data_IF_671535614269
#
_entry.id   IF_671535614269
#
_cell.length_a   1.000
_cell.length_b   1.000
_cell.length_c   1.000
_cell.angle_alpha   90.00
_cell.angle_beta   90.00
_cell.angle_gamma   90.00
#
_symmetry.space_group_name_H-M   'P 1'
#
loop_
_entity.id
_entity.type
_entity.pdbx_description
1 polymer ?
#
# COMPACT_ATOMS: atom_id res chain seq x y z
N UNK A 1 128.63 -108.15 -62.40
CA UNK A 1 127.44 -107.58 -63.68
C UNK A 1 126.00 -107.20 -63.71
N UNK A 2 126.11 -106.69 -62.80
CA UNK A 2 126.17 -104.67 -63.23
C UNK A 2 124.85 -104.37 -63.72
N UNK A 3 123.88 -104.25 -62.82
CA UNK A 3 122.70 -103.27 -62.74
C UNK A 3 121.51 -103.38 -61.75
N UNK A 4 122.25 -103.87 -60.57
CA UNK A 4 121.95 -103.64 -59.28
C UNK A 4 122.05 -102.72 -58.68
N UNK A 5 123.15 -101.70 -59.17
CA UNK A 5 123.80 -101.18 -57.88
C UNK A 5 123.79 -99.55 -58.22
N UNK A 6 122.35 -99.05 -58.85
CA UNK A 6 122.56 -97.75 -59.37
C UNK A 6 121.20 -97.37 -59.27
N UNK A 7 120.38 -98.03 -58.03
CA UNK A 7 118.94 -97.96 -57.51
C UNK A 7 119.51 -96.93 -56.20
N UNK A 8 120.47 -97.49 -55.70
CA UNK A 8 121.00 -97.11 -53.69
C UNK A 8 121.90 -95.77 -54.08
N UNK A 9 122.11 -95.04 -54.74
CA UNK A 9 122.77 -93.45 -54.71
C UNK A 9 122.19 -92.42 -54.93
N UNK A 10 121.40 -92.35 -55.46
CA UNK A 10 120.24 -91.74 -55.62
C UNK A 10 119.21 -91.14 -54.61
N UNK A 11 119.67 -90.84 -53.10
CA UNK A 11 118.90 -90.84 -51.78
C UNK A 11 117.47 -90.69 -52.17
N UNK A 12 116.48 -90.82 -52.29
CA UNK A 12 115.28 -90.23 -52.40
C UNK A 12 114.89 -91.75 -51.74
N UNK A 13 115.08 -91.17 -50.01
CA UNK A 13 114.72 -92.04 -49.01
C UNK A 13 113.00 -92.27 -48.93
N UNK A 14 112.33 -92.93 -50.13
CA UNK A 14 111.15 -93.63 -50.50
C UNK A 14 110.49 -93.90 -48.91
N UNK A 15 111.15 -94.06 -48.13
CA UNK A 15 110.36 -94.28 -46.38
C UNK A 15 110.43 -93.28 -46.19
N UNK A 16 111.14 -92.17 -46.09
CA UNK A 16 111.16 -91.02 -45.71
C UNK A 16 110.40 -89.68 -46.12
N UNK A 17 110.07 -90.21 -47.55
CA UNK A 17 108.97 -88.89 -48.56
C UNK A 17 107.54 -89.63 -48.00
N UNK A 18 107.66 -90.92 -48.22
CA UNK A 18 106.23 -91.64 -47.45
C UNK A 18 105.54 -91.30 -46.15
N UNK A 19 106.56 -90.75 -45.24
CA UNK A 19 106.80 -90.81 -43.98
C UNK A 19 106.16 -89.14 -43.87
N UNK A 20 106.63 -88.56 -44.93
CA UNK A 20 106.29 -86.97 -44.76
C UNK A 20 104.49 -86.69 -45.34
N UNK A 21 104.70 -87.34 -46.21
CA UNK A 21 103.20 -87.94 -46.99
C UNK A 21 102.62 -87.87 -46.16
N UNK A 22 102.33 -89.24 -45.33
CA UNK A 22 101.35 -89.51 -44.54
C UNK A 22 100.97 -88.37 -43.06
N UNK A 23 102.35 -87.69 -43.04
CA UNK A 23 102.07 -86.67 -41.59
C UNK A 23 101.00 -85.44 -42.64
N UNK A 24 101.52 -85.20 -43.92
CA UNK A 24 101.07 -84.15 -44.08
C UNK A 24 99.38 -84.31 -44.72
N UNK A 25 99.50 -85.79 -45.14
CA UNK A 25 97.15 -86.12 -45.15
C UNK A 25 97.47 -86.37 -43.19
N UNK A 26 98.09 -86.59 -42.36
CA UNK A 26 97.62 -86.17 -40.97
C UNK A 26 96.97 -84.66 -40.60
N UNK A 27 98.08 -84.02 -40.53
CA UNK A 27 97.47 -82.86 -40.47
C UNK A 27 96.36 -82.02 -41.40
N UNK A 28 97.14 -82.36 -42.73
CA UNK A 28 95.74 -81.53 -43.65
C UNK A 28 93.89 -82.67 -43.24
N UNK A 29 93.76 -84.20 -42.61
CA UNK A 29 92.80 -84.08 -41.57
C UNK A 29 92.56 -83.92 -40.55
N UNK A 30 93.32 -83.36 -40.11
CA UNK A 30 93.29 -81.88 -38.92
C UNK A 30 92.88 -80.76 -38.56
N UNK A 31 93.35 -79.99 -40.09
CA UNK A 31 93.08 -78.98 -40.11
C UNK A 31 91.85 -79.08 -41.41
N UNK A 32 91.16 -80.46 -41.39
CA UNK A 32 89.68 -80.23 -42.31
C UNK A 32 88.99 -80.36 -40.78
N UNK A 33 89.08 -81.12 -40.06
CA UNK A 33 88.37 -81.05 -39.05
C UNK A 33 88.39 -79.64 -38.01
N UNK A 34 89.09 -79.37 -38.08
CA UNK A 34 89.28 -78.06 -37.07
C UNK A 34 88.31 -76.97 -38.15
N UNK A 35 88.50 -76.88 -39.87
CA UNK A 35 87.16 -75.94 -40.35
C UNK A 35 85.86 -76.56 -40.31
N UNK A 36 86.06 -78.08 -40.56
CA UNK A 36 84.62 -78.56 -40.21
C UNK A 36 84.11 -78.04 -38.88
N UNK A 37 85.01 -77.96 -37.72
CA UNK A 37 84.30 -77.63 -36.23
C UNK A 37 83.90 -75.61 -36.22
N UNK A 38 84.94 -74.99 -36.95
CA UNK A 38 84.94 -73.57 -36.91
C UNK A 38 83.67 -73.13 -38.09
N UNK A 39 83.26 -73.84 -38.59
CA UNK A 39 82.44 -73.79 -39.67
C UNK A 39 80.51 -74.09 -39.04
N UNK A 40 80.96 -75.07 -37.93
CA UNK A 40 79.66 -75.58 -37.11
C UNK A 40 79.51 -74.25 -36.22
N UNK A 41 80.85 -73.90 -35.49
CA UNK A 41 80.15 -72.60 -34.68
C UNK A 41 79.79 -71.73 -34.86
N UNK A 42 80.37 -71.15 -36.23
CA UNK A 42 80.02 -70.06 -36.92
C UNK A 42 78.44 -69.73 -37.56
N UNK A 43 78.29 -71.15 -37.70
CA UNK A 43 76.40 -71.38 -38.01
C UNK A 43 75.95 -71.22 -36.90
N UNK A 44 76.49 -71.92 -35.65
CA UNK A 44 75.66 -71.60 -34.33
C UNK A 44 75.59 -70.65 -33.94
N UNK A 45 76.77 -69.33 -33.81
CA UNK A 45 77.17 -68.14 -33.69
C UNK A 45 75.77 -67.29 -34.53
N UNK A 46 75.85 -67.47 -35.71
CA UNK A 46 74.59 -67.00 -37.09
C UNK A 46 73.13 -67.24 -36.27
N UNK A 47 73.24 -68.56 -36.28
CA UNK A 47 71.53 -68.86 -35.47
C UNK A 47 71.59 -68.25 -34.07
N UNK A 48 72.35 -68.15 -33.16
CA UNK A 48 71.97 -67.56 -32.00
C UNK A 48 72.05 -65.96 -32.37
N UNK A 49 72.98 -65.18 -33.19
CA UNK A 49 72.62 -63.85 -33.75
C UNK A 49 71.38 -63.71 -34.22
N UNK A 50 70.83 -63.88 -35.09
CA UNK A 50 69.43 -64.11 -35.53
C UNK A 50 68.54 -64.07 -34.23
N UNK A 51 68.55 -65.48 -33.57
CA UNK A 51 67.36 -64.99 -32.76
C UNK A 51 67.18 -64.27 -31.48
N UNK A 52 68.45 -63.69 -31.45
CA UNK A 52 68.91 -62.63 -30.06
C UNK A 52 68.09 -61.02 -31.21
N UNK A 53 68.19 -60.92 -32.35
CA UNK A 53 67.98 -60.01 -33.64
C UNK A 53 66.40 -60.24 -33.24
N UNK A 54 65.60 -61.19 -33.69
CA UNK A 54 64.53 -61.34 -33.75
C UNK A 54 64.11 -60.59 -32.43
N UNK A 55 63.99 -61.35 -31.34
CA UNK A 55 64.16 -61.09 -29.89
C UNK A 55 63.88 -59.55 -29.43
N UNK A 56 64.84 -58.89 -30.11
CA UNK A 56 65.22 -57.60 -30.39
C UNK A 56 63.83 -56.82 -30.54
N UNK A 57 63.88 -57.25 -32.19
CA UNK A 57 62.20 -56.58 -33.00
C UNK A 57 61.22 -57.22 -31.78
N UNK A 58 60.68 -58.17 -31.63
CA UNK A 58 59.99 -58.48 -31.26
C UNK A 58 59.86 -57.35 -29.55
N UNK A 59 60.49 -57.30 -28.90
CA UNK A 59 60.28 -56.47 -28.03
C UNK A 59 60.40 -54.50 -28.04
N UNK A 60 60.77 -54.49 -29.40
CA UNK A 60 60.80 -53.22 -29.74
C UNK A 60 59.01 -52.74 -30.30
N UNK A 61 58.84 -53.88 -30.97
CA UNK A 61 57.33 -53.98 -31.51
C UNK A 61 56.05 -54.11 -30.10
N UNK A 62 56.39 -54.86 -29.52
CA UNK A 62 55.59 -55.01 -28.34
C UNK A 62 55.60 -53.24 -27.27
N UNK A 63 57.09 -52.49 -27.02
CA UNK A 63 56.94 -51.97 -26.54
C UNK A 63 56.36 -50.43 -27.40
N UNK A 64 56.67 -50.42 -28.96
CA UNK A 64 55.65 -49.22 -29.68
C UNK A 64 54.24 -50.11 -29.41
N UNK A 65 54.17 -50.69 -29.19
CA UNK A 65 52.12 -51.27 -29.08
C UNK A 65 52.16 -50.48 -27.93
N UNK A 66 52.72 -50.90 -27.03
CA UNK A 66 51.98 -50.21 -25.34
C UNK A 66 52.60 -48.93 -25.32
N UNK A 67 53.54 -47.75 -25.96
CA UNK A 67 53.79 -46.58 -26.42
C UNK A 67 52.31 -46.12 -26.95
N UNK A 68 51.88 -46.91 -28.09
CA UNK A 68 50.68 -46.47 -29.01
C UNK A 68 49.54 -46.38 -28.31
N UNK A 69 49.64 -47.17 -27.17
CA UNK A 69 48.33 -47.52 -26.29
C UNK A 69 47.96 -46.38 -25.21
N UNK A 70 49.29 -45.88 -24.46
CA UNK A 70 49.51 -45.08 -23.46
C UNK A 70 49.36 -43.51 -24.27
N UNK A 71 49.65 -43.37 -24.86
CA UNK A 71 49.38 -42.64 -25.97
C UNK A 71 48.03 -41.74 -26.20
N UNK A 72 47.69 -43.02 -26.80
CA UNK A 72 45.62 -42.85 -27.19
C UNK A 72 44.89 -42.79 -25.68
N UNK A 73 45.19 -43.26 -24.35
CA UNK A 73 44.66 -43.41 -23.15
C UNK A 73 45.07 -41.71 -23.03
N UNK A 74 46.30 -41.59 -22.78
CA UNK A 74 46.78 -39.82 -22.18
C UNK A 74 45.55 -38.81 -22.98
N UNK A 75 45.76 -39.11 -24.86
CA UNK A 75 44.76 -38.73 -25.77
C UNK A 75 43.14 -38.60 -25.03
N UNK A 76 42.75 -39.59 -24.78
CA UNK A 76 41.47 -39.83 -24.62
C UNK A 76 41.21 -39.04 -23.28
N UNK A 77 42.01 -39.12 -22.08
CA UNK A 77 42.17 -38.65 -20.92
C UNK A 77 42.29 -36.93 -20.76
N UNK A 78 43.16 -36.51 -21.77
CA UNK A 78 42.69 -34.70 -22.13
C UNK A 78 41.84 -34.46 -22.41
N UNK A 79 40.96 -35.31 -23.37
CA UNK A 79 39.92 -34.89 -24.02
C UNK A 79 38.79 -34.74 -22.87
N UNK A 80 38.68 -35.53 -22.09
CA UNK A 80 37.68 -35.94 -21.18
C UNK A 80 37.72 -34.55 -19.86
N UNK A 81 39.10 -33.98 -19.60
CA UNK A 81 39.19 -33.15 -19.21
C UNK A 81 39.31 -32.16 -19.83
N UNK A 82 39.25 -31.40 -20.59
CA UNK A 82 38.55 -30.40 -21.91
C UNK A 82 37.30 -30.16 -21.70
N UNK A 83 36.87 -31.77 -21.81
CA UNK A 83 35.48 -31.46 -22.07
C UNK A 83 34.73 -31.05 -20.69
N UNK A 84 35.61 -31.76 -19.32
CA UNK A 84 35.06 -31.15 -18.47
C UNK A 84 34.66 -30.05 -17.98
N UNK A 85 36.19 -29.29 -18.13
CA UNK A 85 36.29 -27.90 -18.08
C UNK A 85 35.85 -27.30 -19.00
N UNK A 86 35.28 -27.43 -20.16
CA UNK A 86 34.42 -26.33 -20.70
C UNK A 86 32.75 -26.70 -19.97
N UNK A 87 32.55 -27.84 -19.73
CA UNK A 87 31.18 -27.89 -19.13
C UNK A 87 30.79 -27.41 -17.48
N UNK A 88 32.20 -27.13 -16.77
CA UNK A 88 31.97 -26.29 -15.54
C UNK A 88 32.16 -25.15 -15.94
N UNK A 89 32.93 -24.24 -17.23
CA UNK A 89 32.97 -22.90 -17.26
C UNK A 89 31.39 -22.97 -17.66
N UNK A 90 30.40 -23.25 -18.41
CA UNK A 90 29.47 -23.13 -19.08
C UNK A 90 28.49 -22.93 -17.70
N UNK A 91 28.53 -23.93 -17.10
CA UNK A 91 27.30 -23.69 -16.01
C UNK A 91 28.12 -22.69 -14.85
N UNK A 92 29.30 -22.35 -14.60
CA UNK A 92 29.52 -20.99 -13.89
C UNK A 92 29.64 -20.11 -14.98
N UNK A 93 29.62 -19.86 -16.22
CA UNK A 93 28.99 -18.32 -16.83
C UNK A 93 27.36 -18.40 -16.72
N UNK A 94 26.39 -19.12 -16.77
CA UNK A 94 25.05 -19.52 -16.60
C UNK A 94 24.54 -19.22 -14.97
N UNK A 95 25.29 -19.68 -14.00
CA UNK A 95 25.22 -19.27 -12.53
C UNK A 95 25.40 -17.87 -12.72
N UNK A 96 26.63 -17.26 -12.97
CA UNK A 96 26.85 -15.92 -13.03
C UNK A 96 25.75 -14.77 -13.33
N UNK A 97 25.14 -14.99 -14.66
CA UNK A 97 24.44 -14.42 -15.18
C UNK A 97 23.14 -14.44 -14.53
N UNK A 98 22.90 -15.66 -14.13
CA UNK A 98 21.70 -16.08 -12.90
C UNK A 98 21.87 -15.05 -11.64
N UNK A 99 22.72 -14.72 -11.11
CA UNK A 99 23.24 -13.82 -10.14
C UNK A 99 23.31 -12.32 -10.51
N UNK A 100 23.71 -12.28 -11.85
CA UNK A 100 23.20 -10.90 -11.81
C UNK A 100 21.91 -10.53 -12.52
N UNK A 101 21.10 -11.14 -12.92
CA UNK A 101 19.96 -11.29 -13.31
C UNK A 101 19.14 -10.87 -12.14
N UNK A 102 19.07 -11.95 -10.93
CA UNK A 102 18.53 -11.86 -9.97
C UNK A 102 18.78 -10.46 -9.08
N UNK A 103 19.93 -10.23 -8.89
CA UNK A 103 20.60 -9.01 -8.59
C UNK A 103 19.96 -8.02 -9.30
N UNK A 104 19.28 -7.53 -10.45
CA UNK A 104 18.74 -6.43 -11.26
C UNK A 104 17.23 -6.36 -10.50
N UNK A 105 17.07 -7.36 -10.85
CA UNK A 105 15.48 -7.94 -9.99
C UNK A 105 15.41 -7.85 -8.41
N UNK A 106 16.21 -7.73 -7.27
CA UNK A 106 15.84 -7.36 -6.44
C UNK A 106 16.63 -5.44 -6.00
N UNK A 107 16.94 -4.97 -6.54
CA UNK A 107 17.50 -3.43 -7.27
C UNK A 107 15.65 -3.22 -7.39
N UNK A 108 15.43 -3.91 -8.56
CA UNK A 108 13.97 -3.10 -8.95
C UNK A 108 12.84 -3.34 -7.74
N UNK A 109 12.47 -4.29 -6.88
CA UNK A 109 11.88 -4.95 -5.94
C UNK A 109 11.97 -3.44 -5.06
N UNK A 110 13.32 -3.39 -4.38
CA UNK A 110 13.71 -2.58 -3.25
C UNK A 110 13.27 -0.98 -4.05
N UNK A 111 13.70 -0.78 -5.42
CA UNK A 111 12.89 0.88 -5.52
C UNK A 111 11.45 0.42 -5.87
N UNK A 112 10.54 -0.17 -5.74
CA UNK A 112 9.55 -0.06 -6.27
C UNK A 112 8.85 -0.15 -4.39
N UNK A 113 10.00 -0.77 -3.29
CA UNK A 113 9.29 -1.07 -1.92
C UNK A 113 9.01 0.48 -1.26
N UNK A 114 10.43 1.11 -1.73
CA UNK A 114 10.94 2.67 -1.46
C UNK A 114 10.03 3.62 -2.03
N UNK A 115 9.48 3.20 -3.32
CA UNK A 115 8.09 4.06 -3.73
C UNK A 115 7.05 4.26 -3.27
N UNK A 116 6.66 2.41 -2.51
CA UNK A 116 5.33 2.46 -2.14
C UNK A 116 5.40 3.23 -0.81
N UNK A 117 6.47 2.58 0.06
CA UNK A 117 6.48 3.63 1.80
C UNK A 117 6.36 5.01 1.43
N UNK A 118 7.54 5.60 0.02
CA UNK A 118 6.92 7.25 0.59
C UNK A 118 5.59 7.45 -0.19
N UNK A 119 4.79 6.49 -0.86
CA UNK A 119 3.32 6.77 -1.14
C UNK A 119 2.84 6.58 0.34
N UNK A 120 2.37 5.32 0.87
CA UNK A 120 2.19 5.34 2.32
C UNK A 120 2.16 6.70 3.45
N UNK A 121 3.51 6.92 3.07
CA UNK A 121 3.95 7.96 4.48
C UNK A 121 3.20 9.05 3.73
N UNK A 122 3.36 9.65 3.04
CA UNK A 122 2.23 10.72 2.55
C UNK A 122 0.99 10.80 2.30
N UNK A 123 0.41 9.65 2.52
CA UNK A 123 -0.97 9.80 2.97
C UNK A 123 -1.35 9.14 4.45
N UNK A 124 -0.49 9.13 4.96
CA UNK A 124 -0.57 8.85 6.21
C UNK A 124 -0.33 10.40 7.24
N UNK A 125 0.56 11.20 6.18
CA UNK A 125 0.79 12.75 6.94
C UNK A 125 -0.67 13.21 6.25
N UNK A 126 -1.16 13.07 5.51
CA UNK A 126 -2.64 13.85 4.45
C UNK A 126 -3.85 13.39 5.64
N UNK A 127 -3.32 11.78 5.85
CA UNK A 127 -4.85 11.45 6.92
C UNK A 127 -4.50 12.18 8.54
N UNK A 128 -3.45 12.08 9.17
CA UNK A 128 -2.70 12.94 10.14
C UNK A 128 -3.69 14.67 10.35
N UNK A 129 -3.40 15.15 9.00
CA UNK A 129 -3.69 16.59 8.74
C UNK A 129 -5.33 16.93 8.90
N UNK A 130 -6.26 16.01 8.24
CA UNK A 130 -7.12 15.39 7.88
C UNK A 130 -7.67 15.41 9.58
N UNK A 131 -7.33 14.49 10.36
CA UNK A 131 -8.04 14.24 11.64
C UNK A 131 -7.54 15.81 12.69
N UNK A 132 -6.40 16.04 12.85
CA UNK A 132 -6.06 17.17 13.12
C UNK A 132 -7.15 18.44 13.03
N UNK A 133 -7.29 18.24 11.96
CA UNK A 133 -8.43 19.73 11.25
C UNK A 133 -9.68 18.99 11.64
N UNK A 134 -10.16 17.99 11.99
CA UNK A 134 -11.80 17.71 12.47
C UNK A 134 -11.48 17.90 14.10
N UNK A 135 -10.34 17.19 14.93
CA UNK A 135 -9.78 17.75 16.46
C UNK A 135 -10.50 19.19 16.47
N UNK A 136 -10.20 20.00 15.53
CA UNK A 136 -10.38 21.31 15.91
C UNK A 136 -11.82 21.88 15.18
N UNK A 137 -12.78 21.21 14.57
CA UNK A 137 -13.87 21.62 13.95
C UNK A 137 -15.01 21.45 15.43
N UNK A 138 -14.56 19.88 15.96
CA UNK A 138 -15.57 19.58 17.05
C UNK A 138 -15.11 20.28 18.45
N UNK A 139 -13.94 20.79 18.74
CA UNK A 139 -13.51 21.56 19.37
C UNK A 139 -14.64 22.80 19.13
N UNK A 140 -14.18 23.50 18.37
CA UNK A 140 -14.89 24.86 17.91
C UNK A 140 -16.44 24.37 18.11
N UNK A 141 -16.93 23.32 17.17
CA UNK A 141 -18.58 23.11 17.46
C UNK A 141 -19.31 22.62 19.10
N UNK A 142 -18.12 22.39 19.67
CA UNK A 142 -18.74 21.79 21.12
C UNK A 142 -18.45 22.83 22.29
N UNK A 143 -17.66 24.12 21.84
CA UNK A 143 -17.44 25.14 22.57
C UNK A 143 -18.67 26.32 21.64
N UNK A 144 -19.17 26.05 20.64
CA UNK A 144 -20.32 27.16 20.31
C UNK A 144 -21.61 26.28 20.82
N UNK A 145 -21.89 24.99 20.95
CA UNK A 145 -22.65 24.22 21.49
C UNK A 145 -23.25 24.61 23.00
N UNK A 146 -21.94 24.86 23.93
CA UNK A 146 -22.00 24.86 25.01
C UNK A 146 -22.56 26.45 25.53
N UNK A 147 -22.00 27.61 24.36
CA UNK A 147 -22.50 28.51 24.28
C UNK A 147 -24.07 29.27 24.09
N UNK A 148 -24.79 28.41 23.07
CA UNK A 148 -25.95 28.15 23.00
C UNK A 148 -26.85 27.57 23.90
N UNK A 149 -26.50 27.05 24.85
CA UNK A 149 -27.11 25.96 26.01
C UNK A 149 -27.13 26.75 26.79
N UNK A 150 -26.35 27.69 27.02
CA UNK A 150 -26.00 29.00 28.32
C UNK A 150 -27.24 29.87 27.73
N UNK A 151 -27.27 30.23 26.65
CA UNK A 151 -28.13 31.01 26.02
C UNK A 151 -29.17 31.12 26.07
N UNK A 152 -29.77 29.64 26.27
CA UNK A 152 -31.23 29.20 26.13
C UNK A 152 -31.41 29.18 27.43
N UNK A 153 -30.78 28.83 28.62
CA UNK A 153 -30.98 28.76 29.81
C UNK A 153 -31.17 29.87 30.36
N UNK A 154 -30.46 31.13 30.02
CA UNK A 154 -30.62 32.59 30.12
C UNK A 154 -32.02 32.90 29.71
N UNK A 155 -32.41 32.73 28.48
CA UNK A 155 -33.90 32.90 28.18
C UNK A 155 -34.72 32.54 28.47
N UNK A 156 -34.50 31.09 29.01
CA UNK A 156 -35.76 30.28 29.93
C UNK A 156 -35.83 30.66 31.05
N UNK A 157 -34.91 31.53 31.99
CA UNK A 157 -34.77 32.24 33.13
C UNK A 157 -35.73 33.43 32.90
N UNK A 158 -35.15 33.89 31.81
CA UNK A 158 -36.10 35.49 31.58
C UNK A 158 -37.70 34.99 31.15
N UNK A 159 -37.81 34.13 30.29
CA UNK A 159 -39.47 33.77 30.15
C UNK A 159 -39.82 33.36 31.60
N UNK A 160 -39.24 32.55 32.44
CA UNK A 160 -40.04 32.55 33.56
C UNK A 160 -40.55 33.53 34.04
N UNK A 161 -39.30 34.62 34.37
CA UNK A 161 -39.73 35.63 35.48
C UNK A 161 -40.59 36.43 34.52
N UNK A 162 -40.83 36.54 33.73
CA UNK A 162 -41.82 37.72 32.46
C UNK A 162 -43.27 36.61 32.75
N UNK A 163 -43.31 35.55 32.83
CA UNK A 163 -44.60 34.40 33.33
C UNK A 163 -44.84 34.84 34.66
N UNK A 164 -44.14 34.65 35.34
CA UNK A 164 -44.25 34.38 37.05
C UNK A 164 -45.03 36.26 37.62
N UNK A 165 -43.93 37.51 37.20
CA UNK A 165 -43.41 38.30 37.87
C UNK A 165 -44.26 39.67 36.72
N UNK A 166 -43.90 39.46 35.74
CA UNK A 166 -44.06 40.49 34.50
C UNK A 166 -45.43 40.75 34.45
N UNK A 167 -45.98 39.64 33.94
CA UNK A 167 -47.41 39.61 33.50
C UNK A 167 -48.34 39.96 34.97
N UNK A 168 -48.23 39.52 35.54
CA UNK A 168 -49.10 39.88 36.81
C UNK A 168 -48.61 41.52 37.41
N UNK A 169 -47.80 42.08 37.19
CA UNK A 169 -47.55 43.16 37.42
C UNK A 169 -47.99 44.25 36.67
N UNK A 170 -47.98 44.03 34.99
CA UNK A 170 -48.67 44.65 34.25
C UNK A 170 -49.85 44.32 34.04
N UNK A 171 -50.59 43.39 34.56
CA UNK A 171 -52.15 43.22 34.37
C UNK A 171 -52.76 43.89 36.12
N UNK A 172 -51.84 44.05 37.27
CA UNK A 172 -52.07 44.58 38.67
C UNK A 172 -52.10 46.39 38.48
N UNK A 173 -51.37 46.70 37.52
CA UNK A 173 -51.38 48.03 37.03
C UNK A 173 -51.96 48.75 35.75
N UNK A 174 -52.49 47.86 35.29
CA UNK A 174 -53.81 47.78 34.20
C UNK A 174 -55.39 48.08 34.55
N UNK A 175 -55.35 47.23 36.23
CA UNK A 175 -56.37 46.91 36.75
C UNK A 175 -56.87 47.85 37.79
N UNK A 176 -55.77 48.72 38.02
CA UNK A 176 -55.32 49.56 39.17
C UNK A 176 -54.96 51.37 38.21
N UNK A 177 -55.47 51.35 37.16
CA UNK A 177 -55.16 52.29 36.47
C UNK A 177 -56.56 53.32 36.36
N UNK A 178 -55.93 54.33 37.18
CA UNK A 178 -57.11 55.64 37.78
C UNK A 178 -57.91 55.78 36.16
N UNK A 179 -56.94 55.83 34.74
CA UNK A 179 -57.21 56.06 33.60
C UNK A 179 -58.74 54.94 33.58
N UNK A 180 -58.51 53.86 33.58
CA UNK A 180 -59.50 53.08 33.44
C UNK A 180 -60.45 52.89 34.63
N UNK A 181 -60.34 53.03 35.77
CA UNK A 181 -61.39 53.86 36.25
C UNK A 181 -62.62 54.53 36.38
N UNK A 182 -61.44 55.49 35.55
CA UNK A 182 -62.16 56.91 35.38
C UNK A 182 -62.92 56.61 34.05
N UNK A 183 -62.18 55.55 32.97
CA UNK A 183 -62.98 55.22 32.04
C UNK A 183 -64.49 54.71 32.36
N UNK A 184 -64.49 53.68 33.48
CA UNK A 184 -65.60 53.01 34.10
C UNK A 184 -66.53 53.49 34.51
N UNK A 185 -66.12 55.15 35.62
CA UNK A 185 -66.87 56.01 36.02
C UNK A 185 -67.62 56.59 34.90
N UNK A 186 -67.22 57.04 34.04
CA UNK A 186 -67.24 57.92 32.87
C UNK A 186 -68.38 57.42 32.19
N UNK A 187 -68.03 55.80 31.76
CA UNK A 187 -69.03 55.08 31.60
C UNK A 187 -70.66 54.87 32.03
N UNK A 188 -70.23 54.87 33.43
CA UNK A 188 -71.52 54.92 34.81
C UNK A 188 -72.44 55.90 34.43
N UNK A 189 -71.82 56.87 34.98
CA UNK A 189 -72.32 58.06 34.83
C UNK A 189 -72.97 58.64 33.27
N UNK A 190 -72.77 58.50 32.21
CA UNK A 190 -73.08 57.96 30.76
C UNK A 190 -74.31 57.39 30.81
N UNK A 191 -74.70 56.16 31.41
CA UNK A 191 -75.35 55.67 31.82
C UNK A 191 -76.42 56.16 32.90
N UNK A 192 -76.52 56.78 33.48
CA UNK A 192 -77.19 57.54 34.80
C UNK A 192 -77.46 58.28 33.97
N UNK A 193 -76.70 59.28 33.56
CA UNK A 193 -77.60 60.71 33.08
C UNK A 193 -78.82 60.78 31.70
N UNK A 194 -78.45 59.31 31.20
CA UNK A 194 -79.34 58.85 29.98
C UNK A 194 -80.41 58.13 31.08
N UNK A 195 -81.26 58.52 32.06
CA UNK A 195 -82.22 58.00 32.80
C UNK A 195 -82.48 56.91 33.51
N UNK A 196 -81.32 56.12 34.15
CA UNK A 196 -81.62 54.90 34.92
C UNK A 196 -80.98 55.02 35.92
N UNK A 197 -82.06 55.01 36.88
CA UNK A 197 -81.50 55.15 38.41
C UNK A 197 -80.81 53.30 38.81
N UNK A 198 -80.45 52.83 38.41
CA UNK A 198 -79.96 51.14 38.79
C UNK A 198 -79.12 50.65 37.48
N UNK A 199 -78.93 51.21 36.32
CA UNK A 199 -77.55 51.24 35.32
C UNK A 199 -77.64 49.88 34.52
N UNK A 200 -76.58 49.26 34.58
CA UNK A 200 -75.78 48.06 34.30
C UNK A 200 -76.54 46.51 34.70
N UNK A 201 -77.14 46.86 35.77
CA UNK A 201 -78.19 45.63 36.79
C UNK A 201 -79.18 45.37 35.98
N UNK A 202 -80.26 46.11 35.94
CA UNK A 202 -81.26 46.34 35.36
C UNK A 202 -80.89 45.87 33.56
N UNK A 203 -79.92 45.94 32.84
CA UNK A 203 -79.79 45.66 31.48
C UNK A 203 -79.65 44.19 31.76
N UNK A 204 -78.52 43.96 32.97
CA UNK A 204 -78.10 42.34 33.02
C UNK A 204 -79.54 41.33 33.00
N UNK A 205 -80.61 42.07 34.20
CA UNK A 205 -81.63 41.24 34.78
C UNK A 205 -82.52 40.98 32.79
N UNK A 206 -82.98 42.11 32.52
CA UNK A 206 -83.54 41.76 31.36
C UNK A 206 -83.02 40.74 30.19
N UNK A 207 -81.41 41.03 30.09
CA UNK A 207 -81.00 40.22 28.88
C UNK A 207 -81.18 38.89 29.75
N UNK A 208 -81.48 38.79 30.83
CA UNK A 208 -81.42 37.08 31.39
C UNK A 208 -83.42 36.71 31.32
N UNK A 209 -83.40 37.77 31.40
CA UNK A 209 -84.99 37.23 31.07
C UNK A 209 -85.75 37.13 29.61
N UNK A 210 -85.29 37.92 28.49
CA UNK A 210 -85.24 37.88 27.13
C UNK A 210 -86.53 38.58 26.83
N UNK A 211 -86.57 39.81 27.75
CA UNK A 211 -87.44 40.73 27.43
C UNK A 211 -87.07 41.49 26.60
N UNK A 212 -87.93 42.13 25.63
CA UNK A 212 -87.65 42.90 24.46
C UNK A 212 -87.82 44.61 25.31
N UNK A 213 -86.83 45.19 25.57
CA UNK A 213 -86.69 46.47 26.18
C UNK A 213 -87.01 47.17 24.86
N UNK A 214 -88.46 47.67 24.34
CA UNK A 214 -88.46 48.89 23.14
C UNK A 214 -87.59 50.15 23.84
N UNK A 215 -87.59 50.60 24.84
CA UNK A 215 -86.75 52.04 25.48
C UNK A 215 -84.97 51.82 25.00
N UNK A 216 -84.40 50.44 25.05
CA UNK A 216 -82.66 50.44 24.91
C UNK A 216 -82.45 51.57 23.48
N UNK A 217 -83.12 52.06 22.96
CA UNK A 217 -82.35 53.22 21.91
C UNK A 217 -81.51 54.15 22.43
N UNK A 218 -80.66 54.10 23.21
CA UNK A 218 -80.14 55.27 23.96
C UNK A 218 -78.68 55.29 23.62
N UNK A 219 -78.13 54.10 23.33
CA UNK A 219 -76.42 53.84 22.91
C UNK A 219 -75.80 53.89 21.51
N UNK A 220 -76.38 54.35 20.23
CA UNK A 220 -76.44 54.06 19.12
C UNK A 220 -75.02 55.34 18.69
N UNK A 221 -75.35 56.67 18.96
CA UNK A 221 -75.13 57.67 18.45
C UNK A 221 -73.39 58.26 18.73
N UNK A 222 -73.80 58.80 20.36
CA UNK A 222 -72.19 59.09 21.26
C UNK A 222 -71.26 57.96 21.42
N UNK A 223 -72.06 56.69 21.87
CA UNK A 223 -70.59 55.74 22.48
C UNK A 223 -69.59 54.97 21.17
N UNK A 224 -70.67 55.59 20.22
CA UNK A 224 -69.62 54.71 18.68
C UNK A 224 -68.37 56.03 18.71
N UNK A 225 -68.90 57.15 18.93
CA UNK A 225 -67.91 57.93 18.48
C UNK A 225 -66.87 58.38 19.90
N UNK A 226 -67.35 58.10 20.97
CA UNK A 226 -66.12 57.85 22.51
C UNK A 226 -65.42 56.97 22.15
N UNK A 227 -66.07 56.06 21.36
CA UNK A 227 -65.32 54.88 21.49
C UNK A 227 -64.52 54.38 20.49
N UNK A 228 -64.55 55.57 19.26
CA UNK A 228 -63.90 55.55 18.20
C UNK A 228 -62.42 56.27 18.63
N UNK A 229 -62.66 57.37 19.10
CA UNK A 229 -61.67 58.43 20.02
C UNK A 229 -60.76 57.64 20.50
N UNK A 230 -61.31 57.01 21.59
CA UNK A 230 -60.47 56.14 22.57
C UNK A 230 -59.99 55.03 22.39
N UNK A 231 -60.78 54.35 21.08
CA UNK A 231 -59.72 53.14 20.69
C UNK A 231 -58.70 53.47 19.90
N UNK A 232 -58.75 55.18 19.50
CA UNK A 232 -57.28 55.51 19.13
C UNK A 232 -56.50 56.12 20.16
N UNK A 233 -56.81 56.48 21.32
CA UNK A 233 -55.21 56.62 22.48
C UNK A 233 -55.29 55.41 22.52
N UNK A 234 -56.10 54.22 22.42
CA UNK A 234 -55.13 53.02 22.95
C UNK A 234 -54.45 52.31 21.58
N UNK A 235 -54.98 52.36 20.67
CA UNK A 235 -54.18 52.23 19.81
C UNK A 235 -52.97 52.73 19.43
N UNK A 236 -52.72 54.04 19.92
CA UNK A 236 -51.26 55.01 20.45
C UNK A 236 -50.97 54.38 21.69
N UNK A 237 -51.18 53.47 22.49
CA UNK A 237 -50.40 52.89 23.23
C UNK A 237 -49.94 51.78 23.20
N UNK A 238 -51.03 50.65 22.21
CA UNK A 238 -50.22 49.81 22.08
C UNK A 238 -49.14 49.96 21.33
N UNK A 239 -49.39 51.02 19.86
CA UNK A 239 -48.31 51.29 19.59
C UNK A 239 -46.89 51.69 19.96
N UNK A 240 -46.89 52.46 21.47
CA UNK A 240 -45.95 52.77 21.98
C UNK A 240 -45.20 52.13 22.42
N UNK A 241 -46.28 50.69 23.31
CA UNK A 241 -45.45 49.23 23.98
C UNK A 241 -45.18 48.44 22.87
N UNK A 242 -45.62 48.48 22.02
CA UNK A 242 -44.80 47.75 20.27
C UNK A 242 -43.34 48.45 20.38
N UNK A 243 -43.51 49.80 19.81
CA UNK A 243 -42.14 50.20 19.78
C UNK A 243 -41.44 49.80 21.12
N UNK A 244 -41.47 49.81 22.24
CA UNK A 244 -40.73 49.59 23.28
C UNK A 244 -40.85 47.96 23.31
N UNK A 245 -41.12 46.98 23.12
CA UNK A 245 -41.17 45.37 22.26
C UNK A 245 -39.93 45.70 21.54
N UNK A 246 -39.80 46.77 20.48
CA UNK A 246 -39.16 46.50 19.55
C UNK A 246 -37.95 47.49 19.86
N UNK A 247 -37.84 48.49 20.45
CA UNK A 247 -37.05 48.59 21.33
C UNK A 247 -35.61 47.59 21.93
N UNK A 248 -36.64 46.91 22.69
CA UNK A 248 -35.94 45.37 23.41
C UNK A 248 -35.91 44.90 22.46
N UNK A 249 -36.37 44.35 20.88
CA UNK A 249 -35.98 43.28 20.30
C UNK A 249 -35.14 43.70 19.43
N UNK A 250 -34.74 44.90 19.28
CA UNK A 250 -33.68 45.77 18.86
C UNK A 250 -32.11 45.83 19.73
N UNK A 251 -32.40 45.40 21.11
CA UNK A 251 -31.27 45.18 21.53
C UNK A 251 -31.07 43.40 21.43
N UNK A 252 -32.20 42.56 20.52
CA UNK A 252 -32.15 41.17 20.29
C UNK A 252 -30.73 41.06 19.13
N UNK A 253 -29.65 40.98 19.83
CA UNK A 253 -28.99 39.62 19.55
C UNK A 253 -29.58 38.57 20.20
N UNK A 254 -30.14 38.04 21.64
CA UNK A 254 -30.85 37.05 21.72
C UNK A 254 -31.95 36.43 20.78
N UNK A 255 -32.72 37.54 20.39
CA UNK A 255 -34.53 37.22 19.44
C UNK A 255 -33.81 36.25 18.10
N UNK A 256 -32.47 37.11 17.14
CA UNK A 256 -32.33 36.65 16.13
C UNK A 256 -31.31 34.91 16.61
N UNK A 257 -31.04 34.85 17.32
CA UNK A 257 -30.34 33.68 17.97
C UNK A 257 -31.07 32.66 18.33
N UNK A 258 -32.17 33.25 19.22
CA UNK A 258 -33.09 32.44 19.57
C UNK A 258 -34.24 31.81 18.08
N UNK A 259 -34.74 32.59 17.29
CA UNK A 259 -35.04 32.02 15.72
C UNK A 259 -33.99 31.53 15.57
N UNK A 260 -33.13 31.17 15.06
CA UNK A 260 -32.33 29.93 14.68
C UNK A 260 -32.17 28.96 15.26
N UNK A 261 -31.96 28.95 16.83
CA UNK A 261 -31.87 27.80 17.96
C UNK A 261 -33.20 27.51 17.65
N UNK A 262 -34.56 27.77 17.69
CA UNK A 262 -35.80 26.97 17.88
C UNK A 262 -36.57 26.91 15.96
N UNK A 263 -35.06 26.55 15.50
CA UNK A 263 -35.44 26.24 13.91
C UNK A 263 -36.94 27.01 13.12
N UNK A 264 -37.13 28.13 13.31
CA UNK A 264 -38.05 28.83 12.59
C UNK A 264 -37.01 29.37 11.45
N UNK A 265 -37.17 28.54 10.34
CA UNK A 265 -37.04 29.05 8.87
C UNK A 265 -38.51 29.96 8.49
N UNK A 266 -38.45 30.96 8.30
CA UNK A 266 -39.17 31.08 7.24
C UNK A 266 -39.86 30.11 5.69
N UNK A 267 -40.33 29.89 6.43
CA UNK A 267 -41.33 28.80 5.10
C UNK A 267 -41.95 29.56 4.36
N UNK A 268 -41.08 30.40 3.28
CA UNK A 268 -42.01 30.81 1.99
C UNK A 268 -40.76 31.66 1.04
N UNK A 269 -39.82 31.51 0.58
CA UNK A 269 -39.14 31.74 -0.53
C UNK A 269 -38.77 30.92 -1.47
N UNK A 270 -39.48 30.02 -2.03
CA UNK A 270 -39.67 29.40 -3.10
C UNK A 270 -38.41 29.72 -3.95
N UNK A 271 -37.63 28.79 -4.34
CA UNK A 271 -37.00 28.67 -6.16
C UNK A 271 -36.97 27.85 -6.49
N UNK A 272 -37.73 27.47 -7.31
CA UNK A 272 -37.62 25.98 -8.68
C UNK A 272 -36.98 26.04 -9.17
N UNK A 273 -36.24 24.75 -9.36
CA UNK A 273 -35.95 24.12 -10.60
C UNK A 273 -34.39 24.02 -10.87
N UNK A 274 -34.18 22.95 -11.48
CA UNK A 274 -34.89 22.03 -12.46
C UNK A 274 -34.40 20.28 -12.49
N UNK A 275 -35.92 19.51 -12.54
CA UNK A 275 -35.85 18.03 -12.30
C UNK A 275 -34.63 17.54 -13.70
N UNK A 276 -33.16 17.07 -13.30
CA UNK A 276 -32.68 16.06 -14.61
C UNK A 276 -33.29 15.18 -14.98
N UNK A 277 -33.95 14.86 -15.86
CA UNK A 277 -34.72 13.50 -16.26
C UNK A 277 -33.39 12.21 -16.12
N UNK A 278 -33.39 10.85 -15.87
CA UNK A 278 -32.75 9.70 -16.44
C UNK A 278 -34.18 9.06 -16.57
#
# INVERSE_FOLDING_TARGET
>A
MDLLDDHIHAGVNFYATTQEIVREWQAMGEDTMEFEAAKREFAAEREAFNAEKKGMFWRVADNEEKLAKEKQFNADRQKEWEAACERTNRELKAARDEIVRLKGENTKQSDEHERAVAVYQKRENEYEHRLANLEKVVAEKTAESKALEILAEEIMADCKWLLVRGVPLIADRIVKSDELVKYMFELGDAAFDSGRKEGYGEGRAAATANEKVDHFELYKVDCSAHYAAKRQEYEFLKFAIVRAVEKLSRKGSAVETLKKALGYQDAEAVDAGPSHQV
#
